data_IF_557231216784
#
_entry.id   IF_557231216784
#
_cell.length_a   1.000
_cell.length_b   1.000
_cell.length_c   1.000
_cell.angle_alpha   90.00
_cell.angle_beta   90.00
_cell.angle_gamma   90.00
#
_symmetry.space_group_name_H-M   'P 1'
#
loop_
_entity.id
_entity.type
_entity.pdbx_description
1 polymer ?
#
# COMPACT_ATOMS: atom_id res chain seq x y z
N UNK A 1 -2.71 3.64 22.98
CA UNK A 1 -1.49 2.99 23.51
C UNK A 1 -0.78 2.29 22.06
N UNK A 2 0.62 2.51 22.46
CA UNK A 2 1.41 1.69 21.09
C UNK A 2 1.51 0.36 21.17
N UNK A 3 1.21 -0.70 20.33
CA UNK A 3 1.14 -2.16 20.36
C UNK A 3 2.89 -2.80 20.31
N UNK A 4 3.06 -3.84 21.22
CA UNK A 4 3.96 -4.22 20.43
C UNK A 4 3.93 -5.01 19.01
N UNK A 5 5.08 -5.43 18.48
CA UNK A 5 4.58 -6.37 17.40
C UNK A 5 4.39 -7.56 17.58
N UNK A 6 4.94 -8.66 18.91
CA UNK A 6 4.18 -9.11 19.27
C UNK A 6 2.57 -9.51 19.47
N UNK A 7 2.11 -8.43 20.15
CA UNK A 7 1.01 -8.35 19.96
C UNK A 7 0.12 -8.33 19.02
N UNK A 8 0.37 -7.26 18.12
CA UNK A 8 -0.44 -7.45 16.47
C UNK A 8 -0.60 -8.63 16.06
N UNK A 9 1.06 -9.51 15.98
CA UNK A 9 1.01 -10.60 15.91
C UNK A 9 0.12 -11.70 16.13
N UNK A 10 0.10 -11.72 17.45
CA UNK A 10 -1.52 -12.73 17.79
C UNK A 10 -2.02 -12.26 17.36
N UNK A 11 -2.88 -10.97 17.36
CA UNK A 11 -4.16 -10.04 16.94
C UNK A 11 -3.91 -10.55 15.62
N UNK A 12 -3.67 -10.11 14.55
CA UNK A 12 -3.61 -10.49 13.07
C UNK A 12 -3.24 -11.73 12.59
N UNK A 13 -2.83 -13.04 13.20
CA UNK A 13 -2.81 -14.37 12.96
C UNK A 13 -1.51 -13.95 12.15
N UNK A 14 -0.40 -13.06 12.01
CA UNK A 14 0.52 -13.24 11.39
C UNK A 14 1.77 -13.17 12.10
N UNK A 15 3.28 -13.59 11.30
CA UNK A 15 4.37 -13.36 12.26
C UNK A 15 4.91 -12.12 12.61
N UNK A 16 5.31 -11.67 14.15
CA UNK A 16 6.41 -10.89 14.64
C UNK A 16 7.00 -10.32 13.11
N UNK A 17 8.12 -11.47 12.84
CA UNK A 17 8.81 -11.21 11.56
C UNK A 17 8.64 -10.59 10.41
N UNK A 18 6.95 -10.73 9.75
CA UNK A 18 6.50 -10.59 8.74
C UNK A 18 6.00 -9.12 9.04
N UNK A 19 5.08 -8.91 9.80
CA UNK A 19 5.00 -7.25 10.42
C UNK A 19 6.14 -6.73 10.66
N UNK A 20 6.98 -6.79 11.11
CA UNK A 20 8.70 -6.66 10.88
C UNK A 20 9.30 -5.35 9.30
N UNK A 21 8.44 -6.87 8.30
CA UNK A 21 9.47 -6.80 7.00
C UNK A 21 8.22 -5.93 6.26
N UNK A 22 7.11 -5.73 6.78
CA UNK A 22 6.29 -4.81 6.32
C UNK A 22 6.26 -3.31 6.60
N UNK A 23 6.58 -3.65 7.87
CA UNK A 23 6.57 -1.66 8.73
C UNK A 23 8.21 -1.42 7.86
N UNK A 24 9.12 -2.06 7.53
CA UNK A 24 10.01 -1.69 7.08
C UNK A 24 10.64 -1.64 5.31
N UNK A 25 9.13 -1.75 4.56
CA UNK A 25 9.26 -1.36 3.11
C UNK A 25 9.66 -2.83 2.61
N UNK A 26 10.00 -3.89 3.72
CA UNK A 26 10.62 -5.18 2.77
C UNK A 26 9.68 -5.92 2.31
N UNK A 27 8.22 -5.89 2.17
CA UNK A 27 7.74 -6.71 1.86
C UNK A 27 6.42 -5.70 1.20
N UNK A 28 5.78 -6.59 0.40
CA UNK A 28 4.39 -5.60 -0.36
C UNK A 28 2.89 -6.47 0.16
N UNK A 29 2.47 -6.41 1.01
CA UNK A 29 1.38 -6.94 1.80
C UNK A 29 0.36 -7.16 0.83
N UNK A 30 -0.31 -8.52 0.61
CA UNK A 30 -1.50 -9.00 0.21
C UNK A 30 -2.89 -7.47 1.04
N UNK A 31 -3.79 -7.13 0.23
CA UNK A 31 -4.77 -6.91 0.60
C UNK A 31 -6.01 -7.73 1.79
N UNK A 32 -5.62 -8.83 1.60
CA UNK A 32 -6.31 -9.65 2.82
C UNK A 32 -5.37 -9.29 4.19
N UNK A 33 -3.91 -9.52 3.66
CA UNK A 33 -3.13 -9.10 4.79
C UNK A 33 -2.83 -7.68 5.12
N UNK A 34 -3.31 -6.73 4.72
CA UNK A 34 -3.94 -5.39 5.03
C UNK A 34 -4.98 -5.35 6.32
N UNK A 35 -6.00 -5.97 5.38
CA UNK A 35 -7.24 -6.44 6.41
C UNK A 35 -6.85 -7.18 7.19
N UNK A 36 -6.17 -8.20 7.70
CA UNK A 36 -6.03 -8.82 9.10
C UNK A 36 -5.35 -7.95 9.47
N UNK A 37 -4.05 -7.06 9.62
CA UNK A 37 -3.82 -6.15 10.17
C UNK A 37 -4.77 -4.59 10.61
N UNK A 38 -5.37 -4.31 9.44
CA UNK A 38 -6.25 -3.28 10.01
C UNK A 38 -7.39 -3.50 10.91
N UNK A 39 -7.91 -4.61 10.76
CA UNK A 39 -8.88 -5.55 11.84
C UNK A 39 -8.21 -5.66 13.18
N UNK A 40 -6.71 -6.05 13.55
CA UNK A 40 -6.81 -6.46 14.10
C UNK A 40 -6.28 -4.61 15.46
N UNK A 41 -5.52 -4.06 14.37
CA UNK A 41 -5.62 -2.32 15.10
C UNK A 41 -6.76 -1.84 15.73
N UNK A 42 -7.87 -2.60 14.80
CA UNK A 42 -9.28 -1.44 14.57
C UNK A 42 -9.33 -0.27 13.69
N UNK A 43 -8.83 -0.33 12.88
CA UNK A 43 -8.97 0.96 11.49
C UNK A 43 -9.28 -0.12 10.60
N UNK A 44 -10.29 1.04 9.66
CA UNK A 44 -9.86 0.64 8.04
C UNK A 44 -8.75 0.13 7.38
N UNK A 45 -8.31 -0.67 6.61
CA UNK A 45 -7.27 -1.23 5.52
C UNK A 45 -6.99 0.00 4.71
N UNK A 46 -7.66 0.70 4.47
CA UNK A 46 -7.65 1.84 3.58
C UNK A 46 -6.45 2.81 4.53
N UNK A 47 -6.71 2.85 6.09
CA UNK A 47 -6.08 4.10 6.38
C UNK A 47 -4.33 3.99 7.03
N UNK A 48 -4.45 2.33 6.95
CA UNK A 48 -2.92 1.52 6.79
C UNK A 48 -2.04 2.39 5.63
N UNK A 49 -2.60 2.46 4.69
CA UNK A 49 -1.66 2.87 2.99
C UNK A 49 -1.22 4.42 3.48
N UNK A 50 -1.99 5.53 4.00
CA UNK A 50 -1.62 6.22 4.34
C UNK A 50 -1.99 6.78 3.32
N UNK A 51 -2.25 8.51 3.55
CA UNK A 51 -1.92 9.98 2.59
C UNK A 51 -0.67 9.93 2.84
N UNK A 52 0.38 9.55 1.78
CA UNK A 52 1.79 10.31 2.00
C UNK A 52 1.43 11.72 1.53
N UNK A 53 2.64 12.44 1.73
CA UNK A 53 2.24 13.83 1.43
C UNK A 53 2.76 14.00 -0.33
N UNK A 54 1.18 13.44 -0.68
CA UNK A 54 0.66 13.60 -2.09
C UNK A 54 1.64 14.91 -2.80
N UNK A 55 2.09 15.29 -3.55
CA UNK A 55 2.55 16.46 -3.70
C UNK A 55 0.98 16.73 -4.67
N UNK A 56 0.72 18.33 -4.57
CA UNK A 56 -0.49 19.04 -5.24
C UNK A 56 -0.73 18.45 -6.76
N UNK A 57 0.95 17.93 -7.17
CA UNK A 57 0.98 17.63 -8.82
C UNK A 57 0.09 15.73 -8.49
N UNK A 58 0.54 15.32 -7.63
CA UNK A 58 0.33 13.70 -7.61
C UNK A 58 -1.79 13.79 -7.46
N UNK A 59 -1.66 15.26 -6.53
CA UNK A 59 -3.15 14.93 -6.20
C UNK A 59 -4.31 15.16 -7.67
N UNK A 60 -3.63 16.71 -8.29
CA UNK A 60 -4.00 16.40 -9.47
C UNK A 60 -4.25 15.49 -10.71
N UNK A 61 -3.12 14.86 -10.52
CA UNK A 61 -2.84 13.99 -11.41
C UNK A 61 -4.11 12.50 -10.84
N UNK A 62 -4.80 11.93 -9.90
CA UNK A 62 -5.29 11.33 -9.22
C UNK A 62 -6.57 11.82 -9.37
N UNK A 63 -7.38 13.06 -9.21
CA UNK A 63 -8.25 13.52 -10.22
C UNK A 63 -8.69 13.74 -11.16
N UNK A 64 -7.30 14.30 -12.43
CA UNK A 64 -7.43 13.60 -13.52
C UNK A 64 -7.54 12.29 -13.97
N UNK A 65 -6.66 11.58 -13.24
CA UNK A 65 -7.26 10.07 -13.77
C UNK A 65 -8.58 9.76 -13.22
N UNK A 66 -9.12 9.90 -12.61
CA UNK A 66 -10.48 9.37 -11.96
C UNK A 66 -11.18 10.35 -13.05
N UNK A 67 -11.48 11.08 -13.47
CA UNK A 67 -12.31 11.84 -14.70
C UNK A 67 -12.09 11.14 -16.07
N UNK A 68 -11.19 10.17 -15.98
CA UNK A 68 -11.28 9.37 -17.53
C UNK A 68 -12.32 8.43 -17.36
N UNK A 69 -12.53 8.24 -18.69
CA UNK A 69 -13.06 6.70 -18.70
C UNK A 69 -12.94 5.36 -18.20
N UNK A 70 -13.43 4.47 -18.04
CA UNK A 70 -12.58 3.11 -17.31
C UNK A 70 -11.86 2.79 -18.53
N UNK A 71 -11.96 2.30 -19.41
CA UNK A 71 -10.64 2.03 -20.63
C UNK A 71 -9.52 3.16 -20.88
N UNK A 72 -9.65 4.53 -20.65
CA UNK A 72 -8.67 5.66 -20.96
C UNK A 72 -7.56 4.89 -19.24
N UNK A 73 -8.85 4.95 -18.10
CA UNK A 73 -7.99 4.40 -16.65
C UNK A 73 -7.28 3.26 -16.42
N UNK A 74 -7.32 2.36 -17.19
CA UNK A 74 -7.08 1.03 -17.54
C UNK A 74 -5.61 1.43 -18.26
N UNK A 75 -5.68 1.88 -19.30
CA UNK A 75 -4.45 2.41 -19.94
C UNK A 75 -3.49 2.80 -19.46
N UNK A 76 -3.74 3.89 -19.03
CA UNK A 76 -3.12 4.57 -17.69
C UNK A 76 -2.44 3.81 -16.99
N UNK A 77 -3.06 3.14 -15.90
CA UNK A 77 -2.78 1.98 -15.49
C UNK A 77 -1.51 1.09 -15.74
N UNK A 78 -1.89 0.22 -16.69
CA UNK A 78 -0.85 -0.43 -18.03
C UNK A 78 0.43 0.39 -17.91
N UNK A 79 0.50 1.44 -18.37
CA UNK A 79 1.50 2.24 -18.44
C UNK A 79 2.31 2.77 -17.14
N UNK A 80 1.47 2.86 -16.24
CA UNK A 80 1.96 2.96 -14.80
C UNK A 80 2.59 2.30 -14.61
N UNK A 81 2.24 0.24 -14.62
CA UNK A 81 3.12 -0.60 -14.20
C UNK A 81 4.54 -0.97 -15.05
N UNK A 82 3.90 -0.39 -16.33
CA UNK A 82 5.43 -0.71 -17.23
C UNK A 82 6.75 0.39 -16.99
N UNK A 83 6.12 1.32 -16.27
CA UNK A 83 6.97 2.56 -15.62
C UNK A 83 7.75 1.27 -14.23
N UNK A 84 6.72 1.51 -13.71
CA UNK A 84 7.55 0.78 -12.42
C UNK A 84 8.58 -0.22 -12.51
N UNK A 85 8.01 -1.29 -13.57
CA UNK A 85 8.80 -2.46 -14.10
C UNK A 85 10.16 -1.76 -14.24
N UNK A 86 10.55 -0.86 -14.94
CA UNK A 86 11.73 0.03 -15.41
C UNK A 86 12.37 0.20 -14.51
N UNK A 87 11.69 1.00 -13.62
CA UNK A 87 12.56 1.70 -12.16
C UNK A 87 13.53 0.89 -11.10
N UNK A 88 12.54 -0.10 -11.15
CA UNK A 88 12.78 -1.39 -10.41
C UNK A 88 14.17 -2.34 -10.41
N UNK A 89 14.72 -2.06 -11.66
CA UNK A 89 15.65 -2.80 -12.48
C UNK A 89 17.16 -2.00 -12.99
N UNK A 90 17.11 -1.15 -12.01
CA UNK A 90 18.31 0.02 -11.90
C UNK A 90 18.65 -0.05 -10.64
N UNK A 91 18.42 -0.79 -9.77
CA UNK A 91 19.15 -0.92 -8.34
C UNK A 91 19.55 -2.10 -8.32
N UNK A 92 21.00 -2.64 -8.79
CA UNK A 92 21.41 -3.86 -8.79
C UNK A 92 23.00 -3.36 -8.57
#
# INVERSE_FOLDING_TARGET
MSWSLEELAHRSGLSARYLSSVENDKSDPSLSTLSAIGRALGVDPGELLGTRDLSPAAMEAGRAFASLSRDAQRTVLDLMRLLNRRTGRRAT
#
